data_IF_009564231943
#
_entry.id   IF_009564231943
#
_cell.length_a   1.000
_cell.length_b   1.000
_cell.length_c   1.000
_cell.angle_alpha   90.00
_cell.angle_beta   90.00
_cell.angle_gamma   90.00
#
_symmetry.space_group_name_H-M   'P 1'
#
loop_
_entity.id
_entity.type
_entity.pdbx_description
1 polymer ?
#
# COMPACT_ATOMS: atom_id res chain seq x y z
N UNK A 1 -13.59 7.43 -26.52
CA UNK A 1 -13.29 7.50 -28.30
C UNK A 1 -14.27 6.99 -29.17
N UNK A 2 -14.51 7.41 -29.74
CA UNK A 2 -15.02 7.39 -30.89
C UNK A 2 -14.57 5.89 -32.13
N UNK A 3 -15.10 4.86 -32.25
CA UNK A 3 -14.29 3.77 -32.55
C UNK A 3 -13.62 4.26 -33.94
N UNK A 4 -12.54 3.78 -34.46
CA UNK A 4 -12.03 4.09 -36.05
C UNK A 4 -13.34 3.44 -36.64
N UNK A 5 -13.58 3.68 -37.93
CA UNK A 5 -14.01 3.64 -38.93
C UNK A 5 -14.10 2.01 -39.32
N UNK A 6 -15.09 1.21 -39.14
CA UNK A 6 -15.04 -0.32 -39.90
C UNK A 6 -14.36 -0.40 -40.52
N UNK A 7 -14.41 0.38 -42.02
CA UNK A 7 -13.14 -0.04 -42.98
C UNK A 7 -12.71 0.96 -43.04
N UNK A 8 -11.34 1.25 -42.25
CA UNK A 8 -10.07 1.84 -41.76
C UNK A 8 -8.89 0.66 -42.58
N UNK A 9 -8.88 -0.50 -42.55
CA UNK A 9 -8.06 -1.35 -42.38
C UNK A 9 -7.65 -1.84 -43.70
N UNK A 10 -9.41 -2.23 -44.46
CA UNK A 10 -9.69 -2.55 -45.79
C UNK A 10 -9.44 -1.18 -46.57
N UNK A 11 -9.79 0.01 -46.48
CA UNK A 11 -9.26 0.83 -47.40
C UNK A 11 -7.69 1.13 -47.55
N UNK A 12 -7.30 1.02 -46.49
CA UNK A 12 -5.40 1.49 -46.24
C UNK A 12 -5.04 0.46 -47.11
N UNK A 13 -5.48 -1.11 -47.08
CA UNK A 13 -4.64 -2.57 -47.49
C UNK A 13 -5.10 -2.20 -49.28
N UNK A 14 -6.60 -1.93 -49.55
CA UNK A 14 -7.09 -1.65 -50.82
C UNK A 14 -5.92 -0.90 -51.50
N UNK A 15 -5.51 0.32 -51.22
CA UNK A 15 -4.87 1.65 -51.21
C UNK A 15 -3.51 0.99 -51.40
N UNK A 16 -2.61 0.29 -50.54
CA UNK A 16 -1.38 -0.35 -51.05
C UNK A 16 -1.20 -1.00 -52.14
N UNK A 17 -2.82 -2.27 -52.19
CA UNK A 17 -2.56 -3.16 -53.30
C UNK A 17 -2.76 -2.30 -54.80
N UNK A 18 -2.76 -1.21 -55.09
CA UNK A 18 -2.93 -0.02 -56.09
C UNK A 18 -4.03 0.15 -56.40
N UNK A 19 -5.21 -0.30 -55.98
CA UNK A 19 -6.63 -0.14 -56.37
C UNK A 19 -7.34 1.45 -56.00
N UNK A 20 -7.70 1.88 -57.18
CA UNK A 20 -7.84 3.62 -57.67
C UNK A 20 -8.67 3.86 -56.05
N UNK A 21 -9.02 5.13 -55.34
CA UNK A 21 -9.88 5.37 -54.59
C UNK A 21 -11.17 4.94 -54.37
N UNK A 22 -11.90 5.51 -56.38
CA UNK A 22 -13.06 5.69 -56.35
C UNK A 22 -13.47 4.30 -56.32
N UNK A 23 -13.12 3.32 -56.67
CA UNK A 23 -13.75 1.71 -56.66
C UNK A 23 -13.61 1.51 -55.38
N UNK A 24 -12.50 1.91 -54.20
CA UNK A 24 -12.74 1.61 -52.93
C UNK A 24 -13.78 2.13 -52.25
N UNK A 25 -14.20 3.09 -52.63
CA UNK A 25 -15.58 3.91 -52.43
C UNK A 25 -16.98 3.23 -52.36
N UNK A 26 -16.66 2.62 -54.15
CA UNK A 26 -17.70 1.79 -54.68
C UNK A 26 -17.61 0.10 -53.38
N UNK A 27 -16.94 -0.17 -53.75
CA UNK A 27 -16.52 -1.79 -53.02
C UNK A 27 -16.75 -2.01 -51.59
N UNK A 28 -16.41 -0.73 -50.87
CA UNK A 28 -16.43 -0.85 -49.47
C UNK A 28 -18.20 -0.01 -48.70
N UNK A 29 -18.66 0.56 -49.96
CA UNK A 29 -19.43 1.80 -49.72
C UNK A 29 -19.78 2.36 -48.27
N UNK A 30 -18.38 3.64 -48.54
CA UNK A 30 -17.97 4.21 -47.43
C UNK A 30 -18.00 5.72 -48.45
N UNK A 31 -17.88 6.56 -47.62
CA UNK A 31 -18.27 8.34 -47.97
C UNK A 31 -16.93 8.73 -48.37
N UNK A 32 -16.88 9.49 -49.56
CA UNK A 32 -15.62 9.91 -50.25
C UNK A 32 -14.67 10.72 -49.49
N UNK A 33 -14.98 11.49 -48.70
CA UNK A 33 -14.72 12.60 -47.90
C UNK A 33 -13.44 11.39 -46.73
N UNK A 34 -14.45 10.08 -46.49
CA UNK A 34 -13.21 9.59 -45.43
C UNK A 34 -12.57 8.54 -45.77
N UNK A 35 -12.13 7.99 -47.18
CA UNK A 35 -11.74 7.48 -48.29
C UNK A 35 -10.28 8.90 -48.30
N UNK A 36 -10.57 9.84 -49.00
CA UNK A 36 -9.51 10.56 -49.07
C UNK A 36 -8.76 11.26 -47.68
N UNK A 37 -9.41 11.42 -46.87
CA UNK A 37 -9.26 11.25 -45.48
C UNK A 37 -8.10 10.68 -45.02
N UNK A 38 -8.24 9.49 -44.93
CA UNK A 38 -7.82 8.70 -44.99
C UNK A 38 -6.33 8.12 -45.25
N UNK A 39 -6.60 8.65 -46.69
CA UNK A 39 -5.06 8.01 -47.79
C UNK A 39 -4.21 9.03 -47.46
N UNK A 40 -4.88 10.59 -47.73
CA UNK A 40 -4.09 12.01 -47.30
C UNK A 40 -3.29 11.52 -46.26
N UNK A 41 -3.87 10.91 -44.49
CA UNK A 41 -3.46 10.95 -43.54
C UNK A 41 -2.56 9.88 -43.62
N UNK A 42 -2.55 8.87 -44.32
CA UNK A 42 -1.44 8.02 -44.37
C UNK A 42 -0.07 8.31 -45.02
N UNK A 43 -0.70 8.68 -46.69
CA UNK A 43 0.69 9.55 -47.20
C UNK A 43 1.15 10.39 -46.24
N UNK A 44 0.69 11.58 -44.93
CA UNK A 44 1.55 12.22 -44.54
C UNK A 44 2.36 11.54 -43.15
N UNK A 45 1.58 9.87 -42.55
CA UNK A 45 2.02 9.74 -41.18
C UNK A 45 3.00 8.24 -41.98
N UNK A 46 2.76 7.76 -43.35
CA UNK A 46 3.20 6.41 -42.84
C UNK A 46 2.88 5.15 -42.50
N UNK A 47 1.68 5.29 -41.42
CA UNK A 47 1.14 4.58 -40.22
C UNK A 47 -0.35 4.48 -40.98
N UNK A 48 -1.18 3.20 -40.34
CA UNK A 48 -2.43 2.89 -40.33
C UNK A 48 -3.16 2.96 -38.81
N UNK A 49 -2.31 3.78 -38.28
CA UNK A 49 -3.08 4.45 -36.57
C UNK A 49 -3.53 5.91 -36.92
N UNK A 50 -3.90 6.24 -35.70
CA UNK A 50 -4.71 7.58 -35.59
C UNK A 50 -3.46 8.92 -35.49
N UNK A 51 -3.37 10.19 -35.33
CA UNK A 51 -2.55 11.35 -34.85
C UNK A 51 -2.51 11.31 -33.74
N UNK A 52 -1.71 11.29 -33.38
CA UNK A 52 -1.48 11.09 -32.13
C UNK A 52 -1.48 11.64 -31.20
N UNK A 53 -1.46 12.54 -30.14
CA UNK A 53 -2.24 13.53 -29.48
C UNK A 53 -3.57 14.61 -29.56
N UNK A 54 -4.55 14.20 -30.29
CA UNK A 54 -6.15 14.95 -30.38
C UNK A 54 -6.33 15.01 -29.67
N UNK A 55 -6.13 14.16 -28.46
CA UNK A 55 -6.68 14.54 -26.77
C UNK A 55 -6.19 16.12 -26.13
N UNK A 56 -6.78 16.39 -25.19
CA UNK A 56 -7.08 17.81 -23.99
C UNK A 56 -5.77 17.43 -23.85
N UNK A 57 -4.30 17.96 -23.91
CA UNK A 57 -2.52 17.97 -22.83
C UNK A 57 -4.02 18.40 -21.51
N UNK A 58 -2.91 17.80 -20.51
CA UNK A 58 -2.97 17.69 -19.08
C UNK A 58 -2.43 19.16 -18.71
N UNK A 59 -3.01 20.36 -18.50
CA UNK A 59 -2.31 21.70 -18.18
C UNK A 59 -2.29 21.33 -16.77
N UNK A 60 -2.80 20.71 -15.60
CA UNK A 60 -1.81 20.64 -14.29
C UNK A 60 -0.91 19.73 -14.19
N UNK A 61 -1.17 18.98 -14.79
CA UNK A 61 -0.26 17.53 -14.48
C UNK A 61 1.20 17.65 -15.32
N UNK A 62 1.75 18.26 -15.08
CA UNK A 62 3.12 18.38 -15.96
C UNK A 62 3.88 17.63 -15.61
N UNK A 63 5.07 17.27 -16.50
CA UNK A 63 6.81 16.48 -15.41
C UNK A 63 7.16 17.52 -14.51
N UNK A 64 6.96 18.74 -14.36
CA UNK A 64 7.86 19.71 -13.55
C UNK A 64 7.20 19.35 -12.12
N UNK A 65 5.54 19.65 -12.40
CA UNK A 65 4.99 19.60 -11.42
C UNK A 65 4.60 18.12 -10.50
N UNK A 66 5.18 17.11 -11.41
CA UNK A 66 5.19 15.88 -10.86
C UNK A 66 6.46 15.31 -9.83
N UNK A 67 7.56 16.15 -10.60
CA UNK A 67 8.60 15.99 -10.05
C UNK A 67 8.95 16.66 -8.83
N UNK A 68 8.34 17.99 -8.73
CA UNK A 68 7.83 19.32 -7.79
C UNK A 68 7.09 18.00 -6.66
N UNK A 69 6.09 17.43 -6.66
CA UNK A 69 5.46 16.83 -5.63
C UNK A 69 6.45 15.60 -5.30
N UNK A 70 7.40 15.00 -5.92
CA UNK A 70 8.03 13.81 -5.84
C UNK A 70 8.78 14.66 -4.78
N UNK A 71 9.90 15.37 -4.74
CA UNK A 71 10.39 16.01 -4.25
C UNK A 71 10.19 16.81 -2.93
N UNK A 72 8.49 16.74 -2.52
CA UNK A 72 8.10 17.68 -1.74
C UNK A 72 7.59 16.74 -0.46
N UNK A 73 6.96 14.95 -1.32
CA UNK A 73 6.91 14.14 -0.37
C UNK A 73 8.11 13.62 0.15
N UNK A 74 9.43 13.18 -0.07
CA UNK A 74 10.93 12.86 -0.27
C UNK A 74 11.56 14.19 1.08
N UNK A 75 11.26 15.10 1.07
CA UNK A 75 11.59 16.36 2.29
C UNK A 75 11.05 16.18 3.41
N UNK A 76 9.81 15.97 3.48
CA UNK A 76 9.03 15.67 4.58
C UNK A 76 8.02 14.85 4.58
N UNK A 77 8.39 13.71 5.20
CA UNK A 77 7.57 12.22 5.22
C UNK A 77 6.24 12.77 5.81
N UNK A 78 5.97 13.43 6.66
CA UNK A 78 4.48 13.26 7.72
C UNK A 78 3.80 14.32 6.97
N UNK A 79 3.46 14.72 6.05
CA UNK A 79 3.10 16.02 5.22
C UNK A 79 0.98 15.31 4.59
N UNK A 80 0.40 15.63 4.51
CA UNK A 80 -1.10 15.40 4.41
C UNK A 80 -0.48 16.13 2.71
N UNK A 81 -1.51 15.08 1.82
CA UNK A 81 -2.36 15.59 0.71
C UNK A 81 -2.89 17.00 0.55
N UNK A 82 -3.55 17.26 1.37
CA UNK A 82 -4.24 18.29 1.61
C UNK A 82 -3.01 19.61 1.94
N UNK A 83 -2.29 19.41 2.82
CA UNK A 83 -1.57 20.51 3.17
C UNK A 83 -0.60 21.06 1.81
N UNK A 84 -0.20 19.45 1.65
CA UNK A 84 0.59 19.95 0.08
C UNK A 84 0.10 20.98 -1.14
N UNK A 85 -0.86 20.50 -1.15
CA UNK A 85 -2.10 21.08 -2.26
C UNK A 85 -2.20 22.80 -1.98
N UNK A 86 -2.47 22.84 -0.53
CA UNK A 86 -2.12 24.62 -0.43
C UNK A 86 -1.37 25.06 -0.53
N UNK A 87 0.02 24.64 -0.07
CA UNK A 87 1.34 25.00 -0.65
C UNK A 87 1.50 25.03 -2.10
N UNK A 88 1.48 24.03 -2.84
CA UNK A 88 1.40 24.07 -4.30
C UNK A 88 0.31 24.98 -5.14
N UNK A 89 -0.87 25.46 -4.83
CA UNK A 89 -2.20 25.92 -4.96
C UNK A 89 -2.69 25.14 -5.80
N UNK A 90 -2.65 23.63 -5.61
CA UNK A 90 -3.38 22.91 -6.42
C UNK A 90 -4.58 22.07 -6.26
N UNK A 91 -5.36 21.57 -6.36
CA UNK A 91 -6.50 21.13 -5.62
C UNK A 91 -6.24 19.74 -5.44
N UNK A 92 -6.54 19.36 -4.09
CA UNK A 92 -6.62 18.33 -3.40
C UNK A 92 -7.09 17.09 -4.67
N UNK A 93 -7.90 17.25 -5.38
CA UNK A 93 -8.39 15.72 -5.96
C UNK A 93 -7.30 16.09 -6.72
N UNK A 94 -7.03 16.36 -7.71
CA UNK A 94 -5.47 16.78 -8.41
C UNK A 94 -4.06 15.86 -8.12
N UNK A 95 -3.65 16.69 -6.82
CA UNK A 95 -2.49 16.08 -5.86
C UNK A 95 -2.77 14.69 -5.79
N UNK A 96 -3.76 14.24 -5.18
CA UNK A 96 -3.98 12.76 -4.76
C UNK A 96 -4.24 11.92 -6.12
N UNK A 97 -4.69 12.33 -7.46
CA UNK A 97 -4.39 11.46 -8.80
C UNK A 97 -2.94 11.91 -8.95
N UNK A 98 -1.79 12.98 -9.09
CA UNK A 98 -0.77 12.80 -9.13
C UNK A 98 0.55 12.06 -8.05
N UNK A 99 -0.24 11.64 -6.98
CA UNK A 99 0.22 10.90 -6.19
C UNK A 99 0.01 9.41 -6.33
N UNK A 100 -1.31 9.28 -6.72
CA UNK A 100 -1.74 7.34 -6.93
C UNK A 100 -1.45 7.07 -8.20
N UNK A 101 -1.92 8.18 -9.09
CA UNK A 101 -1.71 7.48 -10.81
C UNK A 101 -0.43 7.67 -11.65
N UNK A 102 -0.05 8.62 -11.20
CA UNK A 102 1.61 8.75 -11.78
C UNK A 102 2.40 8.75 -10.62
N UNK A 103 2.97 8.49 -9.87
CA UNK A 103 4.08 8.18 -8.90
C UNK A 103 3.67 7.32 -8.62
N UNK A 104 2.67 6.63 -8.37
CA UNK A 104 2.21 5.03 -7.44
C UNK A 104 2.16 4.86 -6.49
N UNK A 105 2.33 6.01 -5.35
CA UNK A 105 2.63 5.73 -4.12
C UNK A 105 1.55 5.56 -3.49
N UNK A 106 1.56 4.64 -2.22
CA UNK A 106 0.25 4.24 -1.49
C UNK A 106 1.07 4.72 0.20
N UNK A 107 0.06 5.51 0.73
CA UNK A 107 -0.28 5.79 2.02
C UNK A 107 -0.07 4.51 2.91
N UNK A 108 0.73 4.57 3.50
CA UNK A 108 0.91 3.47 4.89
C UNK A 108 1.36 3.90 5.65
N UNK A 109 0.84 3.41 6.87
CA UNK A 109 0.73 3.90 8.56
C UNK A 109 1.92 3.66 8.86
N UNK A 110 2.58 4.53 9.32
CA UNK A 110 4.12 4.49 10.06
C UNK A 110 3.98 3.60 11.20
N UNK A 111 5.18 2.79 11.15
CA UNK A 111 4.95 1.38 11.99
C UNK A 111 6.11 2.06 13.49
N UNK A 112 5.25 2.15 14.83
CA UNK A 112 6.44 2.29 15.82
C UNK A 112 7.65 1.21 15.93
N UNK A 113 8.63 2.16 15.78
CA UNK A 113 10.11 1.41 16.11
C UNK A 113 10.67 1.32 17.59
N UNK A 114 11.09 0.47 17.58
CA UNK A 114 12.24 0.56 18.79
C UNK A 114 13.49 1.89 18.44
N UNK A 115 13.68 2.49 19.60
CA UNK A 115 14.54 3.73 19.57
C UNK A 115 16.09 2.77 19.60
N UNK A 116 17.14 2.45 18.92
CA UNK A 116 17.89 1.98 18.49
C UNK A 116 19.60 2.87 19.02
N UNK A 117 20.07 3.20 20.07
CA UNK A 117 21.72 3.21 19.70
C UNK A 117 22.60 2.61 19.17
N UNK A 118 23.54 3.37 18.44
CA UNK A 118 24.96 2.35 17.72
C UNK A 118 25.28 1.55 18.32
N UNK A 119 25.54 1.57 19.79
CA UNK A 119 26.05 0.53 20.68
C UNK A 119 25.00 -0.57 20.68
N UNK A 120 23.82 -0.26 20.92
CA UNK A 120 22.95 -1.49 20.92
C UNK A 120 22.42 -1.93 19.69
N UNK A 121 22.36 -1.51 18.41
CA UNK A 121 22.59 -1.82 17.20
C UNK A 121 23.95 -3.13 17.03
N UNK A 122 25.09 -2.66 17.51
CA UNK A 122 26.11 -3.32 16.95
C UNK A 122 26.17 -4.76 18.08
N UNK A 123 25.97 -4.41 19.23
CA UNK A 123 25.34 -5.96 20.34
C UNK A 123 24.31 -6.39 19.95
N UNK A 124 23.06 -6.07 19.05
CA UNK A 124 22.54 -6.50 18.43
C UNK A 124 22.56 -7.51 17.36
N UNK A 125 23.58 -6.59 16.15
CA UNK A 125 24.31 -7.73 15.15
C UNK A 125 25.12 -8.71 15.48
N UNK A 126 25.47 -8.29 16.66
CA UNK A 126 26.89 -9.44 16.89
C UNK A 126 26.18 -10.58 17.36
N UNK A 127 25.13 -10.52 18.40
CA UNK A 127 24.33 -11.44 18.81
C UNK A 127 23.24 -11.99 17.72
N UNK A 128 22.73 -11.57 16.76
CA UNK A 128 22.22 -12.28 15.86
C UNK A 128 23.40 -13.04 14.79
N UNK A 129 24.33 -12.80 14.39
CA UNK A 129 25.14 -12.92 13.93
C UNK A 129 25.51 -14.93 14.32
N UNK A 130 25.79 -14.52 15.59
CA UNK A 130 26.30 -15.81 16.73
C UNK A 130 25.25 -16.58 17.07
N UNK A 131 23.70 -16.29 17.21
CA UNK A 131 22.78 -16.96 17.05
C UNK A 131 22.99 -18.11 15.13
N UNK A 132 22.54 -17.41 14.40
CA UNK A 132 23.10 -17.56 13.15
C UNK A 132 23.86 -18.90 12.92
N UNK A 133 25.17 -18.83 13.40
CA UNK A 133 26.13 -19.64 13.78
C UNK A 133 25.86 -21.18 14.58
N UNK A 134 25.27 -20.65 15.39
CA UNK A 134 24.19 -21.73 16.52
C UNK A 134 23.48 -22.44 15.80
N UNK A 135 22.23 -22.11 14.87
CA UNK A 135 21.72 -22.59 14.67
C UNK A 135 22.03 -23.70 13.57
N UNK A 136 22.91 -22.71 12.81
CA UNK A 136 23.76 -23.71 11.30
C UNK A 136 24.77 -24.61 12.34
N UNK A 137 25.09 -24.95 13.38
CA UNK A 137 25.74 -26.31 14.13
C UNK A 137 24.64 -27.26 14.73
N UNK A 138 23.21 -26.85 14.87
CA UNK A 138 22.29 -27.68 15.35
C UNK A 138 21.80 -27.36 16.74
N UNK A 139 22.33 -26.35 17.49
CA UNK A 139 22.35 -26.19 18.84
C UNK A 139 20.84 -25.85 19.03
N UNK A 140 19.97 -25.18 18.25
CA UNK A 140 18.89 -25.31 18.48
C UNK A 140 17.87 -25.85 18.67
N UNK A 141 18.16 -27.27 18.44
CA UNK A 141 17.40 -28.86 18.76
C UNK A 141 17.15 -28.76 19.87
N UNK A 142 18.76 -28.22 21.31
CA UNK A 142 19.02 -28.39 22.66
C UNK A 142 18.59 -27.11 23.43
N UNK A 143 18.04 -26.03 22.43
CA UNK A 143 17.92 -24.61 23.19
C UNK A 143 17.04 -24.41 23.89
N UNK A 144 16.64 -24.32 24.77
CA UNK A 144 14.93 -24.27 25.22
C UNK A 144 14.55 -22.56 25.24
N UNK A 145 13.65 -22.11 24.71
CA UNK A 145 13.23 -20.62 24.75
C UNK A 145 12.19 -20.35 26.00
N UNK A 146 12.23 -19.59 26.53
CA UNK A 146 11.05 -18.98 27.35
C UNK A 146 10.93 -17.75 27.48
N UNK A 147 9.56 -17.50 27.95
CA UNK A 147 9.15 -15.76 27.80
C UNK A 147 7.67 -15.44 28.72
N UNK A 148 7.28 -14.53 29.18
CA UNK A 148 6.19 -14.52 29.87
C UNK A 148 5.57 -13.14 29.55
N UNK A 149 4.15 -13.66 29.37
CA UNK A 149 3.53 -12.73 28.73
C UNK A 149 1.75 -12.67 29.55
N UNK A 150 1.48 -11.61 29.59
CA UNK A 150 0.73 -11.14 30.85
C UNK A 150 -0.26 -10.35 29.65
N UNK A 151 -1.81 -11.42 29.86
CA UNK A 151 -2.92 -11.71 29.50
C UNK A 151 -3.96 -10.92 30.06
N UNK A 152 -5.07 -10.11 29.32
CA UNK A 152 -5.94 -9.78 29.84
C UNK A 152 -7.46 -10.07 29.85
N UNK A 153 -8.18 -10.34 30.95
CA UNK A 153 -9.15 -11.35 30.91
C UNK A 153 -10.63 -10.31 29.95
N UNK A 154 -10.50 -8.58 29.80
CA UNK A 154 -11.53 -7.94 28.89
C UNK A 154 -11.38 -8.53 27.44
N UNK A 155 -12.24 -7.72 26.98
CA UNK A 155 -12.49 -8.14 25.54
C UNK A 155 -11.57 -6.96 24.58
N UNK A 156 -11.18 -7.46 23.53
CA UNK A 156 -9.94 -6.76 22.91
C UNK A 156 -10.87 -5.71 22.10
N UNK A 157 -11.09 -4.17 22.50
CA UNK A 157 -11.40 -3.42 21.36
C UNK A 157 -10.69 -2.88 20.80
N UNK A 158 -10.43 -3.34 19.16
CA UNK A 158 -9.71 -2.89 18.25
C UNK A 158 -10.54 -1.54 17.65
N UNK A 159 -10.25 -0.66 17.71
CA UNK A 159 -10.54 0.92 17.35
C UNK A 159 -10.13 1.17 15.35
N UNK A 160 -10.10 -0.12 14.77
CA UNK A 160 -9.84 0.22 13.19
C UNK A 160 -10.89 -0.69 12.83
N UNK A 161 -11.67 -1.82 13.89
CA UNK A 161 -12.82 -2.41 13.00
C UNK A 161 -14.13 -2.25 13.97
N UNK A 162 -13.43 -1.89 15.46
CA UNK A 162 -14.92 -1.43 15.58
C UNK A 162 -15.37 0.59 15.72
N UNK A 163 -16.05 0.31 14.11
CA UNK A 163 -16.25 2.33 14.25
C UNK A 163 -18.01 1.94 14.11
N UNK A 164 -18.41 2.90 14.49
CA UNK A 164 -20.28 3.22 14.78
C UNK A 164 -20.06 4.87 13.59
N UNK A 165 -21.37 4.48 12.73
CA UNK A 165 -21.80 5.79 11.95
C UNK A 165 -22.48 6.37 13.23
N UNK A 166 -22.60 7.72 12.98
CA UNK A 166 -22.96 8.65 13.34
C UNK A 166 -23.47 10.25 13.42
N UNK A 167 -24.08 10.92 13.65
CA UNK A 167 -23.89 12.10 13.03
C UNK A 167 -22.81 12.81 14.05
N UNK A 168 -23.25 13.00 15.47
CA UNK A 168 -22.04 13.30 16.59
C UNK A 168 -22.22 12.15 16.99
N UNK A 169 -20.42 12.20 18.31
CA UNK A 169 -20.57 11.41 18.82
C UNK A 169 -20.74 11.45 20.27
N UNK A 170 -21.57 12.20 20.25
CA UNK A 170 -22.76 12.26 21.40
C UNK A 170 -23.93 11.23 21.54
N UNK A 171 -24.30 11.44 20.16
CA UNK A 171 -25.19 10.28 19.63
C UNK A 171 -25.05 9.14 19.52
N UNK A 172 -24.22 9.04 19.26
CA UNK A 172 -23.38 7.25 19.00
C UNK A 172 -23.20 6.85 20.43
N UNK A 173 -22.59 8.00 21.76
CA UNK A 173 -22.30 7.41 22.67
C UNK A 173 -24.00 7.14 23.47
N UNK A 174 -24.59 8.10 23.71
CA UNK A 174 -25.91 7.91 24.31
C UNK A 174 -27.03 6.40 23.77
N UNK A 175 -26.59 6.06 22.31
CA UNK A 175 -27.09 4.84 21.86
C UNK A 175 -26.44 3.40 22.40
N UNK A 176 -25.79 3.73 23.49
CA UNK A 176 -25.44 2.54 24.06
C UNK A 176 -23.72 1.13 23.02
N UNK A 177 -23.70 2.49 22.06
CA UNK A 177 -22.65 2.40 21.15
C UNK A 177 -21.01 2.34 21.35
N UNK A 178 -20.87 2.67 22.52
CA UNK A 178 -19.36 2.48 23.49
C UNK A 178 -19.32 1.58 23.78
N UNK A 179 -17.66 0.93 23.66
CA UNK A 179 -17.02 -0.12 24.60
C UNK A 179 -16.49 0.61 25.75
N UNK A 180 -17.20 -0.02 26.71
CA UNK A 180 -16.43 0.13 28.38
C UNK A 180 -15.32 -0.46 28.39
N UNK A 181 -14.15 0.00 29.19
CA UNK A 181 -13.15 -0.76 29.20
C UNK A 181 -12.53 -0.31 30.65
N UNK A 182 -12.15 -1.21 31.97
CA UNK A 182 -12.20 -0.55 33.03
C UNK A 182 -10.63 -0.02 33.23
N UNK A 183 -10.41 0.60 33.41
CA UNK A 183 -8.50 1.08 33.80
C UNK A 183 -7.66 0.77 33.88
N UNK A 184 -8.30 -0.69 34.94
CA UNK A 184 -7.12 -1.56 35.38
C UNK A 184 -7.83 -2.79 35.32
N UNK A 185 -8.06 -3.51 34.17
CA UNK A 185 -8.00 -4.75 33.89
C UNK A 185 -7.18 -5.77 34.37
N UNK A 186 -8.44 -7.30 35.05
CA UNK A 186 -7.51 -8.32 36.03
C UNK A 186 -6.84 -8.70 34.67
N UNK A 187 -5.99 -8.85 35.42
CA UNK A 187 -4.69 -9.50 33.86
C UNK A 187 -4.06 -10.71 34.45
N UNK A 188 -3.43 -11.88 33.88
CA UNK A 188 -2.84 -12.92 34.38
C UNK A 188 -1.71 -13.01 33.23
N UNK A 189 -0.37 -13.47 34.56
CA UNK A 189 0.89 -13.06 33.92
C UNK A 189 0.95 -15.12 33.28
N UNK A 190 1.22 -15.49 32.53
CA UNK A 190 1.50 -16.66 31.90
C UNK A 190 2.99 -16.78 31.49
N UNK A 191 3.78 -17.79 32.32
CA UNK A 191 5.27 -18.15 31.37
C UNK A 191 5.09 -19.65 30.99
N UNK A 192 5.83 -19.46 30.02
CA UNK A 192 6.14 -20.70 29.08
C UNK A 192 7.28 -20.84 28.60
N UNK A 193 7.64 -22.32 28.39
CA UNK A 193 9.02 -22.79 27.69
C UNK A 193 8.71 -23.47 26.24
N UNK A 194 9.70 -23.08 25.38
CA UNK A 194 9.35 -23.91 23.96
C UNK A 194 11.11 -24.59 23.48
N UNK A 195 10.97 -25.40 23.15
CA UNK A 195 12.40 -26.71 22.37
C UNK A 195 11.99 -27.07 21.13
N UNK A 196 13.08 -27.50 20.33
CA UNK A 196 12.52 -28.10 19.19
C UNK A 196 11.50 -29.75 18.87
N UNK A 197 11.66 -30.36 20.65
CA UNK A 197 10.99 -31.36 20.73
C UNK A 197 9.54 -30.65 21.43
N UNK A 198 9.13 -30.22 21.79
CA UNK A 198 7.60 -29.52 22.37
C UNK A 198 7.39 -28.26 23.00
N UNK A 199 6.41 -27.94 23.77
CA UNK A 199 6.17 -26.82 24.87
C UNK A 199 5.81 -27.68 26.21
N UNK A 200 6.70 -26.59 27.12
CA UNK A 200 6.28 -27.22 28.66
C UNK A 200 4.75 -26.71 28.94
N UNK A 201 4.36 -27.19 29.98
CA UNK A 201 3.20 -26.88 30.39
C UNK A 201 3.32 -25.38 31.22
N UNK A 202 1.91 -24.30 30.90
CA UNK A 202 1.98 -23.44 30.89
C UNK A 202 1.87 -22.74 32.39
N UNK A 203 2.86 -21.98 32.68
CA UNK A 203 2.59 -21.48 34.37
C UNK A 203 2.06 -20.47 34.76
N UNK A 204 0.79 -20.26 35.26
CA UNK A 204 0.37 -19.52 35.44
C UNK A 204 0.78 -19.12 36.59
N UNK A 205 0.81 -17.35 36.81
CA UNK A 205 1.73 -16.63 38.02
C UNK A 205 0.56 -15.69 38.80
N UNK A 206 0.08 -16.20 39.70
CA UNK A 206 -0.96 -15.43 40.52
C UNK A 206 -0.71 -13.59 40.31
N UNK A 207 -2.13 -13.42 40.51
CA UNK A 207 -2.22 -11.47 40.00
C UNK A 207 -1.32 -10.45 41.36
N UNK A 208 -0.28 -10.16 41.16
CA UNK A 208 0.65 -9.16 41.64
C UNK A 208 1.65 -9.91 42.29
N UNK A 209 2.06 -11.33 42.11
CA UNK A 209 3.12 -11.81 42.29
C UNK A 209 4.62 -11.71 41.76
N UNK A 210 5.70 -10.72 41.92
CA UNK A 210 6.71 -10.30 41.15
C UNK A 210 7.51 -10.97 41.52
N UNK A 211 7.96 -11.89 40.20
CA UNK A 211 9.11 -12.60 39.66
C UNK A 211 10.20 -12.52 40.15
N UNK A 212 10.70 -13.20 41.15
CA UNK A 212 12.15 -12.53 41.45
C UNK A 212 13.32 -14.19 41.76
N UNK A 213 14.53 -13.69 41.29
CA UNK A 213 14.96 -14.52 40.97
C UNK A 213 14.89 -16.30 41.87
N UNK A 214 14.88 -16.40 42.66
CA UNK A 214 14.10 -17.16 43.86
C UNK A 214 13.14 -18.22 43.23
N UNK A 215 11.99 -17.28 42.82
CA UNK A 215 10.69 -18.04 42.74
C UNK A 215 10.78 -18.75 41.26
N UNK A 216 11.63 -18.14 40.32
CA UNK A 216 12.02 -18.52 38.60
C UNK A 216 12.72 -19.97 38.82
N UNK A 217 13.55 -20.30 40.21
CA UNK A 217 14.76 -21.52 39.64
C UNK A 217 13.42 -22.57 40.44
N UNK A 218 12.41 -22.40 41.63
CA UNK A 218 11.96 -23.60 41.75
C UNK A 218 10.76 -23.96 41.48
N UNK A 219 10.31 -23.76 40.02
CA UNK A 219 9.16 -24.42 39.32
C UNK A 219 9.58 -24.86 38.36
N UNK A 220 10.82 -25.15 38.25
CA UNK A 220 11.24 -25.99 36.99
C UNK A 220 12.47 -26.70 37.41
#
# INVERSE_FOLDING_TARGET
MAPPSRHRSSILNLFKEGVLPVDIIKRLVVLSKTVYDLISRFKKLGTFLDRRGRGRKATVVTPDRIKAVNQGIGRIAHRSIRKMAKGMKISRRLLGRIVKDKLKLICYRERKAAILLGATTKKRLERSKKLLQRTLNGEHLVTVFFDEKLFTVQAEFNPQNHRVLAETSEEAFANGKAIHQGSHPASVMVFGAVCADGKSPLLFVDQGVKINKKSTFRRF
#
